data_IF_371223855673
#
_entry.id   IF_371223855673
#
_cell.length_a   1.000
_cell.length_b   1.000
_cell.length_c   1.000
_cell.angle_alpha   90.00
_cell.angle_beta   90.00
_cell.angle_gamma   90.00
#
_symmetry.space_group_name_H-M   'P 1'
#
loop_
_entity.id
_entity.type
_entity.pdbx_description
1 polymer ?
#
# COMPACT_ATOMS: atom_id res chain seq x y z
N UNK A 1 -13.58 9.79 -11.67
CA UNK A 1 -12.32 9.84 -11.72
C UNK A 1 -11.28 9.33 -10.52
N UNK A 2 -10.43 8.70 -10.87
CA UNK A 2 -8.94 8.02 -9.87
C UNK A 2 -8.20 9.23 -9.63
N UNK A 3 -8.18 8.95 -8.27
CA UNK A 3 -6.98 10.23 -7.74
C UNK A 3 -5.64 9.32 -7.46
N UNK A 4 -4.79 9.60 -8.33
CA UNK A 4 -3.30 9.44 -7.94
C UNK A 4 -2.73 9.54 -6.89
N UNK A 5 -2.76 9.66 -5.84
CA UNK A 5 -1.77 10.11 -4.57
C UNK A 5 -0.89 10.96 -4.34
N UNK A 6 -0.62 12.08 -4.40
CA UNK A 6 0.50 12.78 -4.32
C UNK A 6 0.80 13.32 -3.08
N UNK A 7 1.88 12.56 -2.16
CA UNK A 7 2.42 12.86 -1.23
C UNK A 7 3.96 13.10 -0.66
N UNK A 8 4.30 14.28 -2.34
CA UNK A 8 5.65 14.57 -2.15
C UNK A 8 6.28 13.60 -2.59
N UNK A 9 5.70 12.25 -2.98
CA UNK A 9 6.95 11.45 -2.97
C UNK A 9 6.26 10.12 -4.36
N UNK A 10 7.53 9.22 -4.75
CA UNK A 10 6.57 8.59 -5.74
C UNK A 10 7.09 8.48 -7.38
N UNK A 11 6.96 7.68 -8.06
CA UNK A 11 6.69 7.88 -9.65
C UNK A 11 5.25 8.08 -10.33
N UNK A 12 5.08 9.37 -9.67
CA UNK A 12 3.35 9.69 -9.95
C UNK A 12 2.71 9.94 -11.46
N UNK A 13 4.13 10.00 -12.27
CA UNK A 13 3.80 9.92 -13.71
C UNK A 13 3.54 9.13 -14.43
N UNK A 14 4.51 7.92 -14.06
CA UNK A 14 4.35 6.68 -14.56
C UNK A 14 3.14 5.84 -14.30
N UNK A 15 2.42 5.70 -13.21
CA UNK A 15 1.00 5.58 -12.70
C UNK A 15 -0.02 6.31 -13.23
N UNK A 16 -0.07 7.19 -13.47
CA UNK A 16 -0.80 7.81 -13.87
C UNK A 16 -0.58 7.96 -15.77
N UNK A 17 -0.24 7.67 -16.28
CA UNK A 17 0.16 7.28 -18.07
C UNK A 17 0.01 5.80 -17.81
N UNK A 18 0.50 4.76 -16.82
CA UNK A 18 -0.27 3.53 -16.81
C UNK A 18 -1.43 3.50 -16.76
N UNK A 19 -2.59 4.16 -15.87
CA UNK A 19 -3.57 3.94 -15.93
C UNK A 19 -4.20 4.82 -16.87
N UNK A 20 -3.87 5.67 -17.69
CA UNK A 20 -4.57 5.92 -19.13
C UNK A 20 -4.33 4.99 -20.19
N UNK A 21 -3.16 4.60 -20.35
CA UNK A 21 -2.91 2.96 -21.30
C UNK A 21 -4.10 2.12 -21.00
N UNK A 22 -4.33 2.11 -19.95
CA UNK A 22 -5.28 1.06 -19.86
C UNK A 22 -6.97 1.80 -19.50
N UNK A 23 -7.05 3.03 -20.22
CA UNK A 23 -8.22 3.50 -20.07
C UNK A 23 -8.90 3.95 -19.45
N UNK A 24 -8.31 4.07 -18.63
CA UNK A 24 -8.56 4.66 -17.45
C UNK A 24 -8.62 6.54 -17.07
N UNK A 25 -9.31 6.80 -16.61
CA UNK A 25 -9.34 8.41 -16.54
C UNK A 25 -8.50 8.96 -14.96
N UNK A 26 -7.35 9.19 -15.02
CA UNK A 26 -6.90 9.36 -13.93
C UNK A 26 -5.76 10.93 -13.44
N UNK A 27 -5.67 11.31 -12.09
CA UNK A 27 -5.35 12.68 -12.05
C UNK A 27 -4.83 12.96 -10.82
N UNK A 28 -3.53 13.45 -10.63
CA UNK A 28 -2.86 13.25 -10.08
C UNK A 28 -3.04 14.44 -8.54
N UNK A 29 -3.01 14.27 -7.33
CA UNK A 29 -3.28 15.18 -6.93
C UNK A 29 -2.96 14.94 -5.27
N UNK A 30 -2.61 16.45 -4.36
CA UNK A 30 -2.28 16.44 -3.22
C UNK A 30 -3.65 16.49 -2.10
N UNK A 31 -4.48 17.28 -3.00
CA UNK A 31 -5.93 17.76 -2.33
C UNK A 31 -6.50 16.25 -1.73
N UNK A 32 -6.56 16.81 -0.06
CA UNK A 32 -7.52 15.62 0.55
C UNK A 32 -9.46 16.06 -0.04
N UNK A 33 -9.76 16.95 -0.41
CA UNK A 33 -11.28 17.04 -1.03
C UNK A 33 -10.98 16.37 -1.95
N UNK A 34 -10.00 16.74 -3.06
CA UNK A 34 -10.45 15.58 -4.21
C UNK A 34 -9.89 14.28 -4.16
N UNK A 35 -9.46 13.94 -2.91
CA UNK A 35 -9.12 12.54 -2.98
C UNK A 35 -10.36 12.41 -2.04
N UNK A 36 -11.26 12.81 -1.42
CA UNK A 36 -12.42 12.45 -1.01
C UNK A 36 -13.59 12.48 -1.79
N UNK A 37 -13.73 13.22 -3.00
CA UNK A 37 -14.94 12.89 -4.41
C UNK A 37 -13.91 11.67 -4.81
N UNK A 38 -13.29 11.60 -5.37
CA UNK A 38 -12.46 10.18 -6.01
C UNK A 38 -13.81 8.84 -6.35
N UNK A 39 -13.74 8.49 -7.07
CA UNK A 39 -14.28 6.93 -7.64
C UNK A 39 -13.43 5.79 -7.12
N UNK A 40 -12.42 6.17 -7.20
CA UNK A 40 -11.00 5.24 -7.02
C UNK A 40 -9.93 5.94 -6.61
N UNK A 41 -8.80 5.35 -5.92
CA UNK A 41 -7.81 5.81 -5.60
C UNK A 41 -6.58 5.03 -5.59
N UNK A 42 -5.42 5.34 -5.71
CA UNK A 42 -4.03 4.99 -5.94
C UNK A 42 -3.52 5.42 -5.46
N UNK A 43 -2.84 4.75 -4.38
CA UNK A 43 -1.82 5.00 -3.96
C UNK A 43 -0.35 4.83 -4.38
N UNK A 44 0.85 5.12 -4.92
CA UNK A 44 1.91 4.78 -5.43
C UNK A 44 2.38 5.34 -4.09
N UNK A 45 4.22 4.78 -3.60
CA UNK A 45 4.99 5.34 -2.92
C UNK A 45 6.49 4.52 -2.97
N UNK A 46 7.23 5.47 -2.31
CA UNK A 46 8.66 5.15 -2.13
C UNK A 46 9.39 5.75 -1.28
N UNK A 47 10.24 5.20 -0.16
CA UNK A 47 10.94 5.68 0.74
C UNK A 47 10.61 5.02 1.78
N UNK A 48 10.88 5.71 3.03
CA UNK A 48 10.75 5.40 4.36
C UNK A 48 9.48 5.44 4.92
N UNK A 49 8.45 4.52 5.59
CA UNK A 49 7.02 4.51 5.97
C UNK A 49 6.44 5.43 7.25
N UNK A 50 7.62 5.75 7.90
CA UNK A 50 7.16 6.79 9.55
C UNK A 50 7.03 8.15 8.31
N UNK A 51 8.07 8.85 7.27
CA UNK A 51 8.20 9.93 5.79
C UNK A 51 6.84 10.02 5.85
N UNK A 52 6.33 8.86 5.51
CA UNK A 52 5.30 9.02 3.56
C UNK A 52 3.99 9.31 4.67
N UNK A 53 3.97 8.74 5.94
CA UNK A 53 2.62 8.33 6.69
C UNK A 53 2.38 10.00 7.68
N UNK A 54 3.31 10.67 8.14
CA UNK A 54 4.16 11.90 8.56
C UNK A 54 3.42 12.93 7.20
N UNK A 55 4.00 12.99 6.59
CA UNK A 55 3.94 13.92 5.29
C UNK A 55 1.76 13.76 4.94
N UNK A 56 1.45 12.53 4.97
CA UNK A 56 0.09 11.98 4.50
C UNK A 56 -0.90 12.72 5.56
N UNK A 57 -0.81 12.42 6.60
CA UNK A 57 -1.23 13.34 7.82
C UNK A 57 -1.40 14.57 7.60
N UNK A 58 -0.36 14.94 7.54
CA UNK A 58 -0.15 16.82 7.35
C UNK A 58 -0.74 17.31 6.31
N UNK A 59 -1.36 16.41 5.46
CA UNK A 59 -1.93 16.90 4.12
C UNK A 59 -3.46 16.54 4.44
N UNK A 60 -4.14 15.68 5.64
CA UNK A 60 -5.03 15.21 5.87
C UNK A 60 -5.20 14.52 4.85
N UNK A 61 -4.37 13.78 3.87
CA UNK A 61 -4.94 12.69 3.05
C UNK A 61 -5.15 11.44 3.87
N UNK A 62 -4.88 11.21 4.59
CA UNK A 62 -5.09 9.71 5.28
C UNK A 62 -6.84 9.49 6.24
N UNK A 63 -6.92 10.50 6.53
CA UNK A 63 -8.74 10.42 6.95
C UNK A 63 -9.34 10.33 5.66
N UNK A 64 -8.92 11.30 4.47
CA UNK A 64 -10.03 10.87 3.34
C UNK A 64 -9.82 9.95 2.77
N UNK A 65 -8.69 9.13 2.52
CA UNK A 65 -8.26 7.70 2.34
C UNK A 65 -9.14 6.49 3.03
N UNK A 66 -9.07 6.44 4.41
CA UNK A 66 -9.99 6.17 5.14
C UNK A 66 -11.03 6.23 4.96
N UNK A 67 -11.94 7.05 4.84
CA UNK A 67 -13.57 7.25 4.83
C UNK A 67 -14.12 6.87 3.37
N UNK A 68 -13.42 7.30 2.34
CA UNK A 68 -13.42 6.65 0.90
C UNK A 68 -13.14 5.05 0.96
N UNK A 69 -12.73 4.71 1.33
CA UNK A 69 -12.21 3.15 1.85
C UNK A 69 -13.49 2.49 2.59
N UNK A 70 -13.65 3.15 3.50
CA UNK A 70 -14.87 2.47 4.19
C UNK A 70 -16.19 2.51 3.94
N UNK A 71 -16.79 3.41 2.87
CA UNK A 71 -17.41 4.02 1.97
C UNK A 71 -17.78 2.61 0.65
N UNK A 72 -17.03 1.89 0.64
CA UNK A 72 -16.30 0.76 -0.43
C UNK A 72 -15.49 1.25 -1.96
N UNK A 73 -14.90 2.63 -2.08
CA UNK A 73 -14.15 3.34 -3.08
C UNK A 73 -12.95 2.12 -2.98
N UNK A 74 -12.99 1.60 -4.71
CA UNK A 74 -11.66 0.80 -4.82
C UNK A 74 -10.29 1.64 -4.81
N UNK A 75 -9.66 0.78 -3.79
CA UNK A 75 -8.57 1.07 -3.51
C UNK A 75 -6.90 0.22 -3.83
N UNK A 76 -6.02 0.79 -4.82
CA UNK A 76 -5.07 -0.04 -4.83
C UNK A 76 -3.85 0.53 -4.18
N UNK A 77 -2.82 0.06 -3.30
CA UNK A 77 -1.62 0.17 -3.15
C UNK A 77 -0.43 0.30 -3.76
N UNK A 78 0.54 0.60 -3.69
CA UNK A 78 1.71 0.13 -4.93
C UNK A 78 3.02 0.43 -4.20
N UNK A 79 3.57 -0.57 -3.89
CA UNK A 79 4.79 -0.57 -3.25
C UNK A 79 5.10 -0.29 -1.75
N UNK A 80 5.70 0.93 -0.85
CA UNK A 80 5.04 1.89 -0.11
C UNK A 80 3.44 2.24 0.08
N UNK A 81 2.83 2.13 -1.02
CA UNK A 81 1.54 2.94 -0.60
C UNK A 81 1.01 1.20 -0.47
N UNK A 82 1.13 0.10 -0.49
CA UNK A 82 1.00 -1.03 -0.01
C UNK A 82 1.11 -0.92 1.46
N UNK A 83 2.31 -0.88 2.04
CA UNK A 83 3.00 -0.92 3.49
C UNK A 83 2.03 0.13 4.07
N UNK A 84 1.49 1.32 3.81
CA UNK A 84 0.61 2.32 4.46
C UNK A 84 -0.55 1.81 4.56
N UNK A 85 -1.59 0.70 3.98
CA UNK A 85 -2.53 0.05 4.23
C UNK A 85 -2.83 -0.52 5.38
N UNK A 86 -1.19 -1.03 5.81
CA UNK A 86 -1.32 -1.66 7.35
C UNK A 86 -1.81 -0.73 8.92
N UNK A 87 -1.68 -1.30 10.10
CA UNK A 87 -2.05 -0.74 11.18
C UNK A 87 -0.95 0.54 11.78
N UNK A 88 0.24 -0.04 11.33
CA UNK A 88 1.67 0.37 11.72
C UNK A 88 3.29 -0.21 10.66
N UNK A 89 3.76 0.81 10.79
CA UNK A 89 5.13 0.14 10.09
C UNK A 89 6.52 0.94 11.11
N UNK A 90 7.12 -0.10 10.65
CA UNK A 90 8.75 0.05 11.96
C UNK A 90 9.68 1.34 11.07
N UNK A 91 9.91 1.19 9.89
CA UNK A 91 10.23 1.66 8.84
C UNK A 91 10.85 3.13 9.04
N UNK A 92 12.00 3.83 9.06
CA UNK A 92 11.87 5.11 9.61
C UNK A 92 11.42 6.02 10.78
N UNK A 93 11.27 5.04 11.89
CA UNK A 93 10.40 5.31 13.54
C UNK A 93 11.32 5.61 14.17
N UNK A 94 10.82 5.84 14.98
CA UNK A 94 12.10 5.56 15.80
C UNK A 94 12.00 4.10 16.71
N UNK A 95 13.14 3.76 17.63
CA UNK A 95 13.14 2.44 18.30
C UNK A 95 11.90 2.18 19.38
N UNK A 96 11.16 1.20 18.99
CA UNK A 96 10.17 1.21 19.56
C UNK A 96 8.84 1.78 19.41
N UNK A 97 8.68 2.64 18.48
CA UNK A 97 7.21 3.33 18.51
C UNK A 97 7.16 3.29 17.15
N UNK A 98 6.47 2.29 16.34
CA UNK A 98 6.03 2.36 14.81
C UNK A 98 4.93 3.22 14.46
N UNK A 99 5.25 4.04 13.50
CA UNK A 99 4.55 5.46 12.91
C UNK A 99 3.75 4.23 12.61
N UNK A 100 2.15 5.16 12.59
CA UNK A 100 1.01 4.61 12.15
C UNK A 100 0.07 4.69 11.02
N UNK A 101 0.16 3.70 9.96
CA UNK A 101 -0.50 3.79 8.85
C UNK A 101 -1.96 4.20 8.60
N UNK A 102 -2.87 3.81 7.21
CA UNK A 102 -3.76 3.77 7.18
C UNK A 102 -4.64 3.04 8.10
N UNK A 103 -4.46 1.51 8.53
CA UNK A 103 -5.22 1.20 9.11
C UNK A 103 -6.45 -0.14 8.30
N UNK A 104 -6.01 -0.04 6.81
CA UNK A 104 -7.23 -0.81 6.29
C UNK A 104 -7.08 -2.31 6.54
N UNK A 105 -5.84 -2.63 7.01
CA UNK A 105 -5.80 -4.11 6.97
C UNK A 105 -4.87 -4.18 8.54
N UNK A 106 -5.14 -5.12 9.26
CA UNK A 106 -4.54 -5.49 10.35
C UNK A 106 -3.00 -5.96 10.23
N UNK A 107 -2.04 -5.51 11.43
CA UNK A 107 -0.66 -5.79 11.42
C UNK A 107 0.11 -4.90 11.08
N UNK A 108 1.37 -4.88 11.74
CA UNK A 108 2.47 -3.84 11.38
C UNK A 108 3.37 -4.19 10.08
N UNK A 109 3.69 -3.06 9.57
CA UNK A 109 4.99 -3.71 8.67
C UNK A 109 6.63 -3.65 9.26
N UNK A 110 7.62 -4.60 9.21
CA UNK A 110 8.55 -5.38 9.56
C UNK A 110 9.65 -5.65 9.17
N UNK A 111 10.60 -5.11 9.16
CA UNK A 111 11.90 -5.62 8.18
C UNK A 111 12.05 -7.27 8.27
N UNK A 112 12.19 -7.64 7.00
CA UNK A 112 12.25 -9.50 6.83
C UNK A 112 13.30 -10.11 7.95
N UNK A 113 13.53 -10.76 9.00
CA UNK A 113 14.46 -11.43 9.19
C UNK A 113 15.39 -12.16 8.17
N UNK A 114 16.88 -11.36 9.06
CA UNK A 114 17.90 -11.92 8.17
C UNK A 114 18.54 -13.95 7.70
N UNK A 115 17.36 -14.42 8.31
CA UNK A 115 17.95 -15.88 8.49
C UNK A 115 16.05 -16.81 8.59
N UNK A 116 15.84 -17.61 7.89
CA UNK A 116 14.96 -18.62 8.00
C UNK A 116 14.81 -19.29 9.30
N UNK A 117 13.89 -20.36 9.65
CA UNK A 117 13.30 -20.83 10.48
C UNK A 117 14.67 -22.22 10.96
N UNK A 118 15.48 -22.39 9.46
CA UNK A 118 16.92 -23.55 9.49
C UNK A 118 18.17 -22.82 9.97
N UNK A 119 18.01 -20.93 9.63
CA UNK A 119 19.59 -20.94 10.13
C UNK A 119 19.98 -20.13 8.23
N UNK A 120 19.14 -20.45 7.72
CA UNK A 120 19.73 -20.28 6.08
C UNK A 120 19.42 -18.59 5.81
N UNK A 121 20.53 -17.66 5.45
CA UNK A 121 20.46 -16.57 5.08
C UNK A 121 19.18 -15.76 3.79
N UNK A 122 18.46 -15.58 4.58
CA UNK A 122 17.78 -14.63 3.33
C UNK A 122 18.50 -13.63 2.48
N UNK A 123 18.40 -13.69 1.20
CA UNK A 123 19.33 -12.92 -0.01
C UNK A 123 17.81 -11.45 0.29
N UNK A 124 18.56 -10.55 0.70
CA UNK A 124 17.54 -8.75 0.93
C UNK A 124 18.23 -7.77 0.09
N UNK A 125 17.53 -7.15 -1.00
CA UNK A 125 16.50 -7.35 -1.03
C UNK A 125 16.17 -8.64 -1.97
N UNK A 126 14.66 -9.24 -1.78
CA UNK A 126 14.27 -10.21 -2.99
C UNK A 126 13.65 -9.77 -4.41
N UNK A 127 14.50 -9.57 -5.11
CA UNK A 127 14.10 -8.66 -6.43
C UNK A 127 14.08 -9.84 -7.75
N UNK A 128 12.89 -9.93 -8.49
CA UNK A 128 13.05 -11.24 -9.66
C UNK A 128 11.33 -10.94 -10.08
N UNK A 129 11.27 -11.81 -10.67
CA UNK A 129 9.68 -12.30 -11.44
C UNK A 129 9.18 -13.18 -10.66
N UNK A 130 7.90 -13.55 -10.46
CA UNK A 130 7.35 -14.40 -9.19
C UNK A 130 5.95 -14.90 -10.07
N UNK A 131 5.43 -16.09 -10.03
CA UNK A 131 3.77 -16.29 -10.68
C UNK A 131 3.06 -15.80 -9.28
N UNK A 132 2.26 -14.98 -9.65
CA UNK A 132 0.74 -15.03 -8.63
C UNK A 132 0.01 -15.93 -8.88
N UNK A 133 -0.39 -16.72 -7.87
CA UNK A 133 -1.31 -17.99 -7.90
C UNK A 133 -2.58 -17.52 -7.49
N UNK A 134 -4.02 -17.53 -8.06
CA UNK A 134 -4.93 -16.69 -7.29
C UNK A 134 -6.04 -17.98 -6.82
N UNK A 135 -6.16 -18.04 -5.96
CA UNK A 135 -6.85 -19.51 -5.39
C UNK A 135 -8.34 -19.19 -6.08
N UNK A 136 -8.75 -20.10 -6.56
CA UNK A 136 -10.16 -20.35 -7.49
C UNK A 136 -11.55 -19.98 -6.57
N UNK A 137 -11.11 -20.44 -5.19
CA UNK A 137 -12.06 -19.74 -4.37
C UNK A 137 -12.14 -18.79 -3.61
N UNK A 138 -11.04 -18.11 -3.79
CA UNK A 138 -11.02 -16.20 -3.80
C UNK A 138 -12.10 -15.65 -3.80
N UNK A 139 -13.34 -15.99 -3.21
CA UNK A 139 -14.41 -15.55 -3.41
C UNK A 139 -14.25 -14.00 -3.77
N UNK A 140 -14.84 -13.68 -5.57
CA UNK A 140 -14.43 -12.43 -6.12
C UNK A 140 -15.82 -12.15 -6.18
N UNK A 141 -16.74 -11.81 -5.51
CA UNK A 141 -18.02 -11.14 -5.91
C UNK A 141 -17.43 -10.31 -6.74
N UNK A 142 -17.57 -10.13 -8.33
CA UNK A 142 -18.08 -9.02 -9.00
C UNK A 142 -17.95 -7.81 -8.44
N UNK A 143 -16.96 -6.77 -8.18
CA UNK A 143 -17.51 -5.40 -7.93
C UNK A 143 -16.78 -5.14 -6.31
N UNK A 144 -16.16 -6.52 -5.29
CA UNK A 144 -15.32 -6.27 -4.41
C UNK A 144 -14.26 -5.41 -4.68
N UNK A 145 -13.26 -4.74 -4.34
CA UNK A 145 -11.71 -4.37 -4.44
C UNK A 145 -11.18 -5.59 -3.80
N UNK A 146 -10.04 -6.17 -4.26
CA UNK A 146 -9.55 -6.96 -3.99
C UNK A 146 -7.87 -6.19 -3.55
N UNK A 147 -7.69 -6.91 -2.20
CA UNK A 147 -6.46 -6.78 -1.64
C UNK A 147 -5.73 -8.26 -2.41
N UNK A 148 -5.19 -7.88 -3.91
CA UNK A 148 -4.19 -9.09 -4.48
C UNK A 148 -2.90 -9.31 -3.14
N UNK A 149 -2.72 -10.51 -2.43
CA UNK A 149 -1.98 -10.67 -1.65
C UNK A 149 -1.19 -10.73 -2.78
N UNK A 150 0.29 -10.45 -2.36
CA UNK A 150 1.83 -10.48 -2.71
C UNK A 150 1.63 -12.30 -2.53
N UNK A 151 1.99 -13.02 -4.16
CA UNK A 151 2.33 -14.44 -3.88
C UNK A 151 3.08 -14.46 -2.84
N UNK A 152 2.84 -15.71 -2.25
CA UNK A 152 3.79 -16.32 -0.47
C UNK A 152 4.77 -16.01 -1.16
N UNK A 153 5.14 -14.97 0.26
CA UNK A 153 6.68 -14.90 0.21
C UNK A 153 6.69 -16.35 1.17
N UNK A 154 8.03 -16.79 0.84
CA UNK A 154 8.38 -18.34 1.60
C UNK A 154 8.06 -17.33 2.88
N UNK A 155 7.40 -18.43 3.80
CA UNK A 155 7.24 -17.65 5.09
C UNK A 155 7.98 -16.82 6.19
N UNK A 156 7.77 -15.57 6.07
CA UNK A 156 8.66 -14.52 6.86
C UNK A 156 8.44 -13.28 7.27
N UNK A 157 6.96 -13.53 7.11
CA UNK A 157 5.85 -12.23 7.41
C UNK A 157 5.14 -12.86 8.45
N UNK A 158 6.07 -12.62 9.92
CA UNK A 158 4.95 -12.69 10.98
C UNK A 158 4.11 -11.85 10.90
N UNK A 159 2.87 -12.19 10.76
CA UNK A 159 1.98 -11.30 11.41
C UNK A 159 1.46 -11.68 13.24
N UNK A 160 1.84 -11.67 13.81
CA UNK A 160 2.29 -11.47 15.27
C UNK A 160 1.11 -10.47 15.60
N UNK A 161 -0.64 -11.04 15.47
CA UNK A 161 -1.67 -10.40 16.14
C UNK A 161 -1.48 -10.61 17.77
#
# INVERSE_FOLDING_TARGET
MIAVVDYRKGNLKSVERGLAAAGACARITADAAEIAAADAIVLPGVGAFADAAATMRELGQMDAIRDRVRAGVPFLGICLGEHLMFECGVEGSPEGEPARGLGLLPGCVAAMPRVDEQGNAFKVPHVGWNTVEVPLNAGVSAGAPRAVPHGRQPSGLSTNA
#
